data_IF_813793007559
#
_entry.id   IF_813793007559
#
_cell.length_a   1.000
_cell.length_b   1.000
_cell.length_c   1.000
_cell.angle_alpha   90.00
_cell.angle_beta   90.00
_cell.angle_gamma   90.00
#
_symmetry.space_group_name_H-M   'P 1'
#
loop_
_entity.id
_entity.type
_entity.pdbx_description
1 polymer ?
#
# COMPACT_ATOMS: atom_id res chain seq x y z
N UNK A 1 51.54 40.35 -29.47
CA UNK A 1 52.11 39.08 -29.04
C UNK A 1 51.54 38.04 -29.63
N UNK A 2 51.72 37.12 -30.93
CA UNK A 2 52.99 35.97 -30.88
C UNK A 2 52.52 34.85 -30.28
N UNK A 3 52.28 33.74 -30.61
CA UNK A 3 52.64 32.67 -31.81
C UNK A 3 51.41 31.32 -32.23
N UNK A 4 51.69 30.56 -32.86
CA UNK A 4 51.04 29.92 -33.48
C UNK A 4 51.79 28.49 -32.87
N UNK A 5 51.17 27.40 -32.98
CA UNK A 5 51.34 26.11 -33.58
C UNK A 5 50.29 25.13 -34.02
N UNK A 6 49.43 24.70 -35.19
CA UNK A 6 49.53 23.71 -36.07
C UNK A 6 50.76 22.63 -35.65
N UNK A 7 50.90 21.53 -35.62
CA UNK A 7 49.91 20.20 -36.52
C UNK A 7 50.49 18.99 -35.36
N UNK A 8 49.76 17.75 -35.69
CA UNK A 8 49.66 16.58 -36.50
C UNK A 8 48.67 15.68 -35.83
N UNK A 9 48.37 14.67 -37.28
CA UNK A 9 47.29 13.67 -37.32
C UNK A 9 48.75 12.43 -37.24
N UNK A 10 48.21 11.19 -36.31
CA UNK A 10 48.78 9.88 -36.67
C UNK A 10 47.68 9.03 -36.30
N UNK A 11 47.67 8.19 -37.17
CA UNK A 11 46.67 6.71 -37.69
C UNK A 11 46.86 5.83 -36.83
N UNK A 12 45.51 4.99 -36.02
CA UNK A 12 45.82 3.53 -35.70
C UNK A 12 46.70 2.81 -34.49
N UNK A 13 45.40 2.79 -33.32
CA UNK A 13 46.27 1.00 -32.88
C UNK A 13 44.48 1.06 -32.15
N UNK A 14 44.58 -0.01 -33.03
CA UNK A 14 43.45 -1.61 -32.32
C UNK A 14 43.89 -2.02 -31.44
N UNK A 15 42.97 -1.90 -30.09
CA UNK A 15 43.05 -2.63 -29.29
C UNK A 15 41.56 -3.26 -28.31
N UNK A 16 40.52 -3.61 -29.18
CA UNK A 16 39.54 -4.14 -28.05
C UNK A 16 39.59 -4.06 -26.65
N UNK A 17 38.69 -3.36 -25.79
CA UNK A 17 38.26 -4.15 -24.62
C UNK A 17 36.80 -3.14 -24.60
N UNK A 18 35.69 -3.93 -24.69
CA UNK A 18 34.48 -4.49 -24.76
C UNK A 18 34.26 -4.52 -23.35
N UNK A 19 34.27 -3.60 -22.40
CA UNK A 19 33.47 -3.33 -21.37
C UNK A 19 32.14 -2.45 -21.24
N UNK A 20 30.99 -3.00 -22.02
CA UNK A 20 29.98 -2.24 -21.60
C UNK A 20 29.69 -2.65 -20.36
N UNK A 21 29.81 -1.51 -19.48
CA UNK A 21 29.13 -0.94 -18.67
C UNK A 21 27.87 -0.72 -18.65
N UNK A 22 26.71 -1.62 -19.00
CA UNK A 22 24.96 -0.98 -18.45
C UNK A 22 25.07 -0.02 -17.37
N UNK A 23 25.33 1.39 -17.76
CA UNK A 23 25.11 2.54 -17.20
C UNK A 23 23.48 2.50 -17.10
N UNK A 24 23.24 2.33 -15.53
CA UNK A 24 21.69 2.91 -15.21
C UNK A 24 21.51 3.76 -15.73
N UNK A 25 20.30 4.29 -16.42
CA UNK A 25 19.59 5.20 -16.45
C UNK A 25 19.65 6.59 -15.70
N UNK A 26 20.14 7.43 -16.37
CA UNK A 26 20.08 8.90 -15.25
C UNK A 26 18.78 9.34 -14.74
N UNK A 27 18.84 9.29 -14.04
CA UNK A 27 17.25 10.11 -13.42
C UNK A 27 16.96 11.40 -13.58
N UNK A 28 16.80 11.72 -14.42
CA UNK A 28 16.48 12.97 -14.52
C UNK A 28 15.53 13.18 -13.92
N UNK A 29 15.93 13.80 -12.68
CA UNK A 29 14.64 14.76 -11.33
C UNK A 29 13.84 15.70 -11.94
N UNK A 30 13.11 15.18 -12.43
CA UNK A 30 11.53 15.97 -13.06
C UNK A 30 11.85 17.73 -11.92
N UNK A 31 12.07 18.26 -12.29
CA UNK A 31 12.47 19.49 -11.61
C UNK A 31 11.64 20.84 -12.27
N UNK A 32 10.60 20.69 -12.59
CA UNK A 32 9.46 21.58 -13.02
C UNK A 32 7.92 21.06 -12.72
N UNK A 33 7.34 20.54 -12.38
CA UNK A 33 5.79 19.82 -12.09
C UNK A 33 5.49 19.58 -10.80
N UNK A 34 6.00 20.07 -9.82
CA UNK A 34 5.30 19.63 -8.52
C UNK A 34 6.75 18.79 -7.77
N UNK A 35 7.09 19.63 -6.44
CA UNK A 35 7.97 18.75 -5.52
C UNK A 35 7.41 17.19 -5.60
N UNK A 36 8.76 16.35 -5.71
CA UNK A 36 8.16 14.79 -5.77
C UNK A 36 8.12 14.83 -4.42
N UNK A 37 6.75 14.18 -4.30
CA UNK A 37 5.49 14.40 -2.98
C UNK A 37 6.77 14.54 -1.14
N UNK A 38 6.23 15.71 -1.11
CA UNK A 38 7.11 15.54 0.26
C UNK A 38 6.82 14.92 1.43
N UNK A 39 5.77 14.18 1.21
CA UNK A 39 4.88 13.43 2.69
C UNK A 39 5.67 12.17 2.27
N UNK A 40 6.60 11.24 3.19
CA UNK A 40 7.29 10.48 2.74
C UNK A 40 8.76 10.32 2.08
N UNK A 41 9.43 11.54 1.96
CA UNK A 41 10.74 11.98 2.29
C UNK A 41 11.39 11.53 2.82
N UNK A 42 10.82 12.30 4.32
CA UNK A 42 11.93 11.83 5.76
C UNK A 42 11.89 10.47 6.09
N UNK A 43 10.40 9.78 6.12
CA UNK A 43 10.78 8.64 6.51
C UNK A 43 10.59 7.82 4.98
N UNK A 44 11.37 8.20 4.04
CA UNK A 44 11.43 7.45 2.97
C UNK A 44 12.70 6.39 3.03
N UNK A 45 12.63 4.42 2.98
CA UNK A 45 13.42 3.68 3.23
C UNK A 45 14.53 4.48 2.26
N UNK A 46 15.95 4.09 2.61
CA UNK A 46 17.05 4.92 2.02
C UNK A 46 17.38 3.17 1.13
N UNK A 47 17.02 3.11 -0.22
CA UNK A 47 17.77 1.66 -1.01
C UNK A 47 19.37 1.20 -0.34
N UNK A 48 20.03 2.10 -0.11
CA UNK A 48 21.18 1.75 -0.03
C UNK A 48 21.56 1.19 1.69
N UNK A 49 20.77 1.20 2.60
CA UNK A 49 20.42 0.65 3.75
C UNK A 49 19.47 -0.57 4.26
N UNK A 50 19.10 -1.04 3.19
CA UNK A 50 17.94 -2.16 2.79
C UNK A 50 18.25 -3.31 3.10
N UNK A 51 19.77 -3.53 3.19
CA UNK A 51 20.27 -4.90 3.07
C UNK A 51 19.68 -5.31 4.60
N UNK A 52 19.73 -4.39 5.74
CA UNK A 52 18.98 -4.56 7.06
C UNK A 52 18.15 -4.98 7.63
N UNK A 53 17.29 -5.79 7.14
CA UNK A 53 15.83 -6.26 7.83
C UNK A 53 15.41 -5.85 9.00
N UNK A 54 16.06 -5.66 10.26
CA UNK A 54 15.46 -4.86 10.95
C UNK A 54 15.17 -3.30 11.06
N UNK A 55 16.29 -2.53 10.37
CA UNK A 55 15.68 -1.20 9.79
C UNK A 55 14.88 -1.26 8.98
N UNK A 56 14.56 -2.27 7.64
CA UNK A 56 13.28 -1.81 7.32
C UNK A 56 12.25 -2.27 7.79
N UNK A 57 12.29 -3.13 8.81
CA UNK A 57 11.02 -3.21 9.41
C UNK A 57 10.33 -2.03 10.50
N UNK A 58 11.41 -1.17 11.65
CA UNK A 58 11.32 -0.24 12.02
C UNK A 58 11.48 0.85 10.95
N UNK A 59 11.09 0.80 9.89
CA UNK A 59 11.36 1.99 8.92
C UNK A 59 9.38 1.75 8.56
N UNK A 60 8.85 0.41 8.80
CA UNK A 60 7.89 0.26 8.13
C UNK A 60 6.81 0.92 9.06
N UNK A 61 7.42 0.10 10.86
CA UNK A 61 6.45 0.44 11.90
C UNK A 61 6.56 2.14 12.01
N UNK A 62 7.73 2.82 11.89
CA UNK A 62 7.44 4.07 12.12
C UNK A 62 6.76 4.70 11.12
N UNK A 63 6.77 4.63 9.84
CA UNK A 63 5.68 4.60 8.52
C UNK A 63 3.75 4.62 9.15
N UNK A 64 3.81 3.53 9.41
CA UNK A 64 2.42 2.79 9.65
C UNK A 64 2.06 3.57 11.15
N UNK A 65 3.19 3.81 11.94
CA UNK A 65 2.31 5.00 13.58
C UNK A 65 2.31 6.17 13.37
N UNK A 66 3.20 6.56 11.98
CA UNK A 66 3.33 8.25 10.98
C UNK A 66 2.07 8.47 10.39
N UNK A 67 1.24 7.61 9.30
CA UNK A 67 0.00 7.82 9.00
C UNK A 67 -0.97 7.80 10.27
N UNK A 68 -0.82 7.06 11.06
CA UNK A 68 -1.78 7.49 12.79
C UNK A 68 -1.71 8.77 13.80
N UNK A 69 -0.88 9.05 13.41
CA UNK A 69 -0.03 10.25 14.24
C UNK A 69 -0.93 11.95 13.83
N UNK A 70 -1.72 11.91 14.44
CA UNK A 70 -3.05 13.67 13.54
C UNK A 70 -1.69 14.76 14.01
N UNK A 71 -1.08 14.61 14.92
CA UNK A 71 0.37 16.14 15.28
C UNK A 71 1.14 15.92 14.67
N UNK A 72 1.44 15.09 13.62
CA UNK A 72 2.89 14.93 12.93
C UNK A 72 2.57 15.17 11.84
N UNK A 73 1.56 16.07 11.23
CA UNK A 73 1.63 16.64 9.90
C UNK A 73 2.09 18.31 9.75
N UNK A 74 2.80 17.87 9.05
CA UNK A 74 3.53 19.50 8.20
C UNK A 74 2.59 19.95 7.67
N UNK A 75 1.26 19.83 7.09
CA UNK A 75 0.65 20.34 6.22
C UNK A 75 -1.16 20.94 6.74
N UNK A 76 -1.89 21.87 6.35
CA UNK A 76 -2.64 22.17 6.12
C UNK A 76 -3.60 21.09 5.92
N UNK A 77 -4.38 20.12 6.99
CA UNK A 77 -5.53 19.13 6.95
C UNK A 77 -6.88 19.50 6.69
N UNK A 78 -7.40 18.88 5.55
CA UNK A 78 -9.16 19.44 5.73
C UNK A 78 -9.77 18.49 7.45
N UNK A 79 -10.51 19.37 7.61
CA UNK A 79 -11.14 18.58 8.97
C UNK A 79 -12.35 17.52 8.68
N UNK A 80 -12.80 17.91 7.34
CA UNK A 80 -13.81 17.13 6.98
C UNK A 80 -13.41 16.05 5.94
N UNK A 81 -13.67 14.95 5.89
CA UNK A 81 -13.26 13.79 4.38
C UNK A 81 -13.84 14.56 3.36
N UNK A 82 -13.19 14.82 2.14
CA UNK A 82 -13.49 15.08 0.76
C UNK A 82 -12.66 14.05 -0.02
N UNK A 83 -13.89 13.67 -1.24
CA UNK A 83 -14.12 12.67 -2.05
C UNK A 83 -14.21 13.61 -3.79
N UNK A 84 -14.12 14.65 -3.66
CA UNK A 84 -14.03 15.73 -4.94
C UNK A 84 -12.82 16.35 -5.22
N UNK A 85 -11.49 15.64 -5.08
CA UNK A 85 -10.27 16.12 -5.55
C UNK A 85 -9.58 14.85 -6.53
N UNK A 86 -9.16 15.25 -7.27
CA UNK A 86 -8.23 14.14 -8.20
C UNK A 86 -7.55 13.22 -7.58
N UNK A 87 -7.22 12.12 -8.48
CA UNK A 87 -6.36 10.80 -7.78
C UNK A 87 -4.93 11.50 -7.58
N UNK A 88 -4.23 12.20 -8.93
CA UNK A 88 -3.25 13.03 -8.96
C UNK A 88 -3.12 13.54 -7.89
N UNK A 89 -3.96 14.72 -7.38
CA UNK A 89 -3.91 15.30 -6.07
C UNK A 89 -4.12 14.31 -4.67
N UNK A 90 -4.85 13.34 -5.18
CA UNK A 90 -4.86 13.11 -3.48
C UNK A 90 -3.71 11.94 -3.09
N UNK A 91 -3.08 11.64 -4.25
CA UNK A 91 -1.85 10.80 -3.99
C UNK A 91 -0.87 11.68 -3.15
N UNK A 92 -0.54 12.56 -4.30
CA UNK A 92 0.61 13.70 -3.82
C UNK A 92 0.01 14.03 -2.36
N UNK A 93 -1.47 14.74 -2.37
CA UNK A 93 -1.30 15.23 -0.93
C UNK A 93 -2.75 14.82 -0.48
N UNK A 94 -2.13 13.34 0.50
CA UNK A 94 -3.63 12.66 0.62
C UNK A 94 -4.33 13.43 2.24
N UNK A 95 -3.90 13.98 2.88
CA UNK A 95 -4.28 15.23 4.38
C UNK A 95 -5.56 16.00 3.38
N UNK A 96 -5.30 16.05 2.40
CA UNK A 96 -6.58 16.50 1.09
C UNK A 96 -7.99 15.77 0.91
N UNK A 97 -8.18 14.41 1.44
CA UNK A 97 -9.06 13.40 1.31
C UNK A 97 -9.44 13.60 2.97
N UNK A 98 -8.42 13.48 3.64
CA UNK A 98 -8.79 13.43 5.40
C UNK A 98 -8.08 14.12 6.45
N UNK A 99 -7.78 14.27 7.40
CA UNK A 99 -7.04 14.54 8.26
C UNK A 99 -6.56 13.15 9.31
N UNK A 100 -5.26 12.79 9.53
CA UNK A 100 -4.97 11.70 9.95
C UNK A 100 -5.85 11.92 11.37
N UNK A 101 -5.96 10.44 11.69
CA UNK A 101 -6.99 9.98 13.30
C UNK A 101 -6.59 8.84 13.37
N UNK A 102 -6.28 8.68 14.78
CA UNK A 102 -5.59 7.33 15.39
C UNK A 102 -6.63 6.06 14.44
N UNK A 103 -6.20 5.16 14.27
CA UNK A 103 -7.08 4.04 13.79
C UNK A 103 -7.52 3.27 14.35
N UNK A 104 -6.92 3.11 15.94
CA UNK A 104 -6.99 2.06 17.27
C UNK A 104 -7.76 3.17 17.89
N UNK A 105 -8.71 3.04 18.71
CA UNK A 105 -9.21 3.88 19.65
C UNK A 105 -10.41 2.56 20.40
N UNK A 106 -10.01 2.67 21.41
CA UNK A 106 -10.87 2.16 22.88
C UNK A 106 -12.42 2.42 22.41
N UNK A 107 -12.91 3.13 22.11
CA UNK A 107 -14.27 3.14 21.73
C UNK A 107 -14.94 2.99 20.20
N UNK A 108 -15.75 1.68 19.86
CA UNK A 108 -16.39 1.32 18.83
C UNK A 108 -17.19 1.66 18.74
N UNK A 109 -18.32 2.68 17.31
CA UNK A 109 -19.34 3.29 16.74
C UNK A 109 -19.53 2.14 15.76
N UNK A 110 -21.09 1.46 15.69
CA UNK A 110 -21.21 1.10 14.21
C UNK A 110 -21.24 1.84 13.18
N UNK A 111 -20.83 1.46 11.99
CA UNK A 111 -20.67 2.04 10.76
C UNK A 111 -22.22 2.22 10.46
N UNK A 112 -22.28 3.24 9.65
CA UNK A 112 -23.68 3.81 9.23
C UNK A 112 -23.40 4.23 7.36
N UNK A 113 -24.47 3.94 6.83
CA UNK A 113 -24.40 4.74 5.59
C UNK A 113 -23.59 6.43 5.69
N UNK A 114 -23.75 7.23 6.61
CA UNK A 114 -23.38 8.67 7.03
C UNK A 114 -21.86 8.28 7.05
N UNK A 115 -21.36 7.70 7.97
CA UNK A 115 -20.14 6.80 8.34
C UNK A 115 -19.27 6.50 7.87
N UNK A 116 -20.00 5.71 6.63
CA UNK A 116 -19.19 5.05 5.72
C UNK A 116 -18.23 5.72 4.72
N UNK A 117 -18.20 6.59 4.59
CA UNK A 117 -17.84 7.72 4.14
C UNK A 117 -16.26 8.36 4.69
N UNK A 118 -16.59 8.95 5.61
CA UNK A 118 -15.65 8.64 6.98
C UNK A 118 -14.74 7.84 6.91
N UNK A 119 -15.04 6.53 7.25
CA UNK A 119 -14.05 5.23 7.09
C UNK A 119 -13.38 5.23 6.10
N UNK A 120 -13.83 5.25 4.84
CA UNK A 120 -13.15 5.48 3.39
C UNK A 120 -12.47 6.30 3.25
N UNK A 121 -12.26 7.41 3.11
CA UNK A 121 -11.65 8.66 3.63
C UNK A 121 -10.77 8.07 4.25
N UNK A 122 -10.57 8.33 5.66
CA UNK A 122 -9.73 7.67 6.43
C UNK A 122 -8.36 6.84 5.87
N UNK A 123 -9.18 5.95 5.80
CA UNK A 123 -8.70 3.97 5.16
C UNK A 123 -7.62 4.41 3.91
N UNK A 124 -8.23 5.70 2.85
CA UNK A 124 -7.70 5.73 1.18
C UNK A 124 -6.88 6.94 1.84
N UNK A 125 -6.49 7.97 2.80
CA UNK A 125 -5.84 8.59 2.94
C UNK A 125 -4.43 7.92 3.58
N UNK A 126 -4.94 6.86 4.58
CA UNK A 126 -3.49 6.23 5.59
C UNK A 126 -2.77 5.37 4.11
N UNK A 127 -3.88 4.84 3.36
CA UNK A 127 -2.96 4.05 2.10
C UNK A 127 -2.33 4.89 1.55
N UNK A 128 -2.54 6.24 0.91
CA UNK A 128 -1.84 6.78 0.17
C UNK A 128 -0.30 7.57 1.11
N UNK A 129 -1.12 7.78 2.05
CA UNK A 129 0.41 8.26 2.96
C UNK A 129 1.21 7.30 3.33
N UNK A 130 0.88 5.84 3.26
CA UNK A 130 1.62 4.35 3.39
C UNK A 130 2.87 4.51 2.21
N UNK A 131 2.49 4.62 0.74
CA UNK A 131 2.51 4.51 -0.24
C UNK A 131 4.07 5.68 -0.30
N UNK A 132 3.90 7.29 0.03
CA UNK A 132 4.77 7.68 -0.08
C UNK A 132 6.14 7.64 0.97
N UNK A 133 6.03 6.18 1.84
CA UNK A 133 7.23 5.83 2.21
C UNK A 133 7.56 4.59 1.67
N UNK A 134 6.50 3.65 0.36
CA UNK A 134 7.36 2.69 -0.29
C UNK A 134 8.29 3.49 -0.85
N UNK A 135 9.90 2.98 -1.18
CA UNK A 135 10.95 3.35 -2.29
C UNK A 135 10.47 3.03 -3.90
N UNK A 136 10.47 1.78 -3.79
CA UNK A 136 10.30 1.25 -5.46
C UNK A 136 9.30 2.17 -6.19
N UNK A 137 8.07 2.56 -5.59
CA UNK A 137 7.69 3.81 -6.09
C UNK A 137 8.08 4.47 -6.87
N UNK A 138 9.13 4.88 -6.42
CA UNK A 138 10.05 6.27 -7.02
C UNK A 138 10.96 5.90 -8.59
N UNK A 139 11.04 4.37 -8.52
CA UNK A 139 11.95 4.37 -9.30
C UNK A 139 10.89 4.05 -10.74
N UNK A 140 9.31 3.55 -10.17
CA UNK A 140 8.18 3.28 -11.92
C UNK A 140 7.79 4.50 -12.23
N UNK A 141 7.56 4.32 -13.54
CA UNK A 141 6.87 5.26 -13.98
C UNK A 141 5.05 5.63 -13.56
N UNK A 142 5.29 7.17 -13.39
CA UNK A 142 3.78 7.70 -13.00
C UNK A 142 2.29 6.84 -13.43
N UNK A 143 2.46 6.14 -14.76
CA UNK A 143 1.15 5.33 -15.13
C UNK A 143 1.67 4.45 -14.55
N UNK A 144 2.53 3.65 -14.80
CA UNK A 144 2.39 2.46 -13.85
C UNK A 144 2.37 2.21 -12.36
N UNK A 145 2.85 3.23 -11.94
CA UNK A 145 2.72 3.66 -10.46
C UNK A 145 1.22 3.84 -10.37
N UNK A 146 0.59 4.51 -11.05
CA UNK A 146 -0.96 5.33 -10.79
C UNK A 146 -1.64 3.45 -10.79
N UNK A 147 -1.47 2.72 -11.54
CA UNK A 147 -2.14 1.80 -12.22
C UNK A 147 -1.81 0.97 -10.70
N UNK A 148 -0.70 0.53 -10.18
CA UNK A 148 -0.51 -0.25 -9.31
C UNK A 148 -1.22 0.56 -7.80
N UNK A 149 -1.26 1.54 -7.70
CA UNK A 149 -1.95 1.89 -6.34
C UNK A 149 -3.33 2.17 -6.60
N UNK A 150 -3.97 1.81 -7.70
CA UNK A 150 -5.50 1.96 -7.49
C UNK A 150 -5.70 0.63 -7.84
N UNK A 151 -5.24 -0.43 -8.02
CA UNK A 151 -5.59 -1.83 -8.46
C UNK A 151 -4.89 -2.60 -7.01
N UNK A 152 -4.52 -2.18 -6.08
CA UNK A 152 -3.90 -2.46 -5.01
C UNK A 152 -4.57 -2.01 -3.47
N UNK A 153 -5.46 -0.60 -3.58
CA UNK A 153 -6.06 -0.53 -2.72
C UNK A 153 -7.31 -1.30 -1.67
N UNK A 154 -7.82 -2.33 -2.68
CA UNK A 154 -9.17 -2.85 -1.93
C UNK A 154 -7.99 -4.01 -1.18
N UNK A 155 -7.23 -4.53 -1.93
CA UNK A 155 -6.49 -5.54 -1.13
C UNK A 155 -6.21 -5.19 0.38
N UNK A 156 -4.98 -3.74 -0.25
CA UNK A 156 -4.63 -3.40 1.14
C UNK A 156 -5.52 -3.22 2.22
N UNK A 157 -6.77 -2.42 1.64
CA UNK A 157 -7.66 -2.08 2.30
C UNK A 157 -8.35 -3.14 3.45
N UNK A 158 -8.82 -4.07 2.48
CA UNK A 158 -9.09 -5.45 3.45
C UNK A 158 -8.16 -6.30 4.03
N UNK A 159 -6.77 -5.96 3.87
CA UNK A 159 -5.69 -6.45 4.71
C UNK A 159 -5.52 -5.69 6.12
N UNK A 160 -6.10 -4.53 6.35
CA UNK A 160 -6.11 -3.58 7.44
C UNK A 160 -7.16 -4.25 8.06
N UNK A 161 -8.14 -4.50 7.38
CA UNK A 161 -9.42 -4.13 8.31
C UNK A 161 -9.00 -5.43 8.97
N UNK A 162 -8.52 -6.60 8.47
CA UNK A 162 -8.73 -8.39 9.05
C UNK A 162 -7.64 -8.19 9.65
N UNK A 163 -6.72 -7.46 9.56
CA UNK A 163 -5.31 -7.12 10.65
C UNK A 163 -6.29 -6.53 11.94
N UNK A 164 -7.03 -5.59 11.82
CA UNK A 164 -7.43 -4.66 13.12
C UNK A 164 -8.51 -5.63 13.82
N UNK A 165 -9.65 -6.30 12.81
CA UNK A 165 -10.35 -7.14 13.71
C UNK A 165 -9.64 -8.26 14.23
N UNK A 166 -8.29 -9.00 13.81
CA UNK A 166 -7.81 -10.12 14.38
C UNK A 166 -7.22 -8.99 15.96
N UNK A 167 -6.69 -8.24 15.77
CA UNK A 167 -6.04 -7.69 17.03
C UNK A 167 -6.75 -7.61 17.89
N UNK A 168 -7.98 -6.93 18.15
CA UNK A 168 -8.50 -6.42 19.07
C UNK A 168 -9.74 -7.63 19.21
N UNK A 169 -9.54 -8.82 18.41
CA UNK A 169 -10.38 -10.18 19.21
C UNK A 169 -11.36 -9.71 18.49
N UNK A 170 -12.21 -8.98 17.70
CA UNK A 170 -13.79 -8.39 17.55
C UNK A 170 -14.99 -9.52 16.19
N UNK A 171 -15.97 -9.78 16.77
CA UNK A 171 -16.46 -10.56 16.12
C UNK A 171 -17.37 -10.28 14.99
N UNK A 172 -17.17 -8.97 14.63
CA UNK A 172 -17.60 -7.86 13.45
C UNK A 172 -16.52 -7.84 12.80
N UNK A 173 -16.63 -6.64 11.99
CA UNK A 173 -15.33 -6.24 11.51
C UNK A 173 -15.07 -5.18 12.16
N UNK A 174 -13.51 -4.30 12.23
CA UNK A 174 -13.05 -3.40 12.75
C UNK A 174 -12.52 -2.21 11.35
N UNK A 175 -13.06 -0.91 11.66
CA UNK A 175 -12.31 -0.12 10.38
C UNK A 175 -10.98 1.08 11.47
N UNK A 176 -10.54 1.77 10.69
CA UNK A 176 -9.59 2.37 11.58
C UNK A 176 -10.66 3.60 11.82
N UNK A 177 -10.20 4.34 12.87
CA UNK A 177 -11.02 5.49 13.76
C UNK A 177 -11.80 4.87 14.22
N UNK A 178 -11.93 3.94 15.22
CA UNK A 178 -13.33 3.14 16.21
C UNK A 178 -14.28 3.00 15.24
N UNK A 179 -14.37 2.41 13.86
CA UNK A 179 -15.92 2.03 13.28
C UNK A 179 -15.83 0.33 13.16
N UNK A 180 -17.04 0.04 13.29
CA UNK A 180 -17.48 -1.32 13.39
C UNK A 180 -18.52 -1.92 12.86
N UNK A 181 -18.64 -2.92 12.61
CA UNK A 181 -19.63 -3.63 11.87
C UNK A 181 -19.99 -5.07 12.31
N UNK A 182 -21.46 -4.75 12.63
CA UNK A 182 -21.98 -6.27 13.61
C UNK A 182 -22.83 -6.62 12.63
N UNK A 183 -23.13 -7.83 12.02
CA UNK A 183 -24.00 -7.96 10.75
C UNK A 183 -25.05 -8.37 11.68
N UNK A 184 -24.95 -8.74 12.70
CA UNK A 184 -26.19 -8.97 14.00
C UNK A 184 -26.84 -8.19 14.39
N UNK A 185 -26.64 -6.88 14.36
CA UNK A 185 -26.86 -5.47 14.73
C UNK A 185 -27.04 -4.43 14.03
N UNK A 186 -26.41 -4.30 12.68
CA UNK A 186 -26.75 -3.71 11.64
C UNK A 186 -28.06 -3.60 10.70
N UNK A 187 -29.11 -2.85 10.87
CA UNK A 187 -30.26 -2.94 9.98
C UNK A 187 -30.22 -2.02 8.54
N UNK A 188 -29.16 -1.86 8.18
CA UNK A 188 -28.77 -0.99 6.94
C UNK A 188 -27.96 -2.02 6.07
N UNK A 189 -29.31 -2.48 5.17
CA UNK A 189 -29.11 -3.61 4.08
C UNK A 189 -28.42 -3.14 3.14
N UNK A 190 -27.96 -1.95 2.60
CA UNK A 190 -27.08 -1.82 1.80
C UNK A 190 -25.73 -1.60 2.78
N UNK A 191 -25.57 -1.74 3.96
CA UNK A 191 -24.29 -1.81 4.56
C UNK A 191 -23.65 -3.84 4.94
N UNK A 192 -25.28 -4.16 5.06
CA UNK A 192 -25.49 -5.64 5.00
C UNK A 192 -24.73 -6.46 3.98
N UNK A 193 -25.65 -5.80 2.90
CA UNK A 193 -24.87 -6.28 1.28
C UNK A 193 -23.95 -6.28 0.72
N UNK A 194 -22.89 -5.34 1.59
CA UNK A 194 -21.38 -4.97 1.21
C UNK A 194 -20.25 -5.40 2.57
N UNK A 195 -20.86 -5.65 3.59
CA UNK A 195 -19.97 -5.44 4.94
C UNK A 195 -20.18 -7.13 5.31
N UNK A 196 -21.38 -7.60 5.37
CA UNK A 196 -21.43 -9.33 5.66
C UNK A 196 -20.74 -10.15 5.24
N UNK A 197 -20.34 -10.14 3.46
CA UNK A 197 -19.94 -11.32 2.36
C UNK A 197 -18.23 -10.69 2.56
N UNK A 198 -17.75 -9.57 2.87
CA UNK A 198 -16.27 -9.28 4.02
C UNK A 198 -16.05 -10.48 4.71
N UNK A 199 -17.06 -9.42 6.02
CA UNK A 199 -16.73 -10.40 7.51
C UNK A 199 -17.04 -11.93 7.35
N UNK A 200 -17.47 -12.35 6.58
CA UNK A 200 -17.73 -13.99 6.25
C UNK A 200 -16.24 -14.89 6.10
N UNK A 201 -15.53 -13.80 4.92
CA UNK A 201 -14.69 -14.68 4.34
C UNK A 201 -13.26 -14.15 5.01
N UNK A 202 -13.71 -12.67 6.08
CA UNK A 202 -12.28 -12.40 6.93
C UNK A 202 -12.82 -13.49 8.30
N UNK A 203 -13.47 -13.69 8.36
CA UNK A 203 -13.60 -14.79 9.72
C UNK A 203 -13.72 -16.10 9.88
N UNK A 204 -13.87 -16.55 8.49
CA UNK A 204 -14.11 -17.89 7.93
C UNK A 204 -12.35 -18.30 7.48
N UNK A 205 -11.63 -17.63 6.75
CA UNK A 205 -10.28 -17.73 6.58
C UNK A 205 -9.13 -17.27 6.84
N UNK A 206 -9.20 -15.71 7.06
CA UNK A 206 -8.37 -15.04 7.73
C UNK A 206 -7.77 -15.14 9.31
N UNK A 207 -8.88 -14.72 9.49
CA UNK A 207 -8.74 -14.80 11.25
C UNK A 207 -8.25 -15.72 11.47
N UNK A 208 -8.61 -16.92 10.90
CA UNK A 208 -8.07 -18.58 11.64
C UNK A 208 -6.57 -18.53 11.77
N UNK A 209 -6.31 -18.42 10.28
CA UNK A 209 -4.95 -18.17 10.12
C UNK A 209 -4.06 -17.55 10.92
N UNK A 210 -4.53 -16.27 11.02
CA UNK A 210 -3.85 -15.30 11.82
C UNK A 210 -3.99 -15.73 13.51
N UNK A 211 -5.31 -16.38 13.74
CA UNK A 211 -4.99 -16.45 14.62
C UNK A 211 -4.21 -18.06 15.12
N UNK A 212 -3.97 -18.77 14.31
CA UNK A 212 -3.24 -20.45 14.21
C UNK A 212 -1.91 -19.75 14.49
N UNK A 213 -1.08 -19.00 13.91
CA UNK A 213 -0.05 -18.47 13.89
C UNK A 213 0.18 -16.94 14.96
N UNK A 214 -0.56 -17.00 15.53
CA UNK A 214 -0.13 -16.03 16.41
C UNK A 214 0.28 -14.82 16.02
N UNK A 215 0.02 -14.02 14.38
CA UNK A 215 0.64 -13.57 13.79
C UNK A 215 1.11 -11.84 14.21
N UNK A 216 2.12 -11.58 14.08
CA UNK A 216 2.77 -10.13 15.01
C UNK A 216 2.68 -9.29 14.00
N UNK A 217 3.15 -8.12 14.33
CA UNK A 217 2.61 -6.69 13.69
C UNK A 217 3.74 -6.59 12.76
N UNK A 218 5.09 -6.80 13.42
CA UNK A 218 6.19 -7.31 12.07
C UNK A 218 5.93 -8.02 10.64
N UNK A 219 5.45 -9.30 10.85
CA UNK A 219 4.84 -10.37 10.07
C UNK A 219 3.61 -9.75 9.12
N UNK A 220 2.54 -8.49 10.07
CA UNK A 220 1.89 -8.09 9.21
C UNK A 220 1.95 -6.82 8.19
N UNK A 221 3.49 -6.06 8.62
CA UNK A 221 3.78 -5.00 7.83
C UNK A 221 4.69 -5.66 6.88
N UNK A 222 5.36 -6.50 6.78
CA UNK A 222 6.03 -7.71 5.67
C UNK A 222 5.30 -7.91 4.71
N UNK A 223 3.96 -8.18 5.80
CA UNK A 223 2.88 -8.86 4.33
C UNK A 223 1.91 -8.11 3.37
N UNK A 224 1.83 -7.01 4.38
CA UNK A 224 1.08 -5.76 3.67
C UNK A 224 2.19 -5.50 2.24
N UNK A 225 3.39 -5.45 2.46
CA UNK A 225 4.52 -5.05 1.30
C UNK A 225 4.28 -5.89 0.48
N UNK A 226 4.33 -7.51 0.93
CA UNK A 226 4.25 -8.67 -0.49
C UNK A 226 2.75 -8.64 -0.95
N UNK A 227 1.56 -8.40 -0.50
CA UNK A 227 0.45 -8.16 -0.76
C UNK A 227 0.47 -6.87 -1.88
N UNK A 228 1.01 -5.61 -1.62
CA UNK A 228 1.20 -4.59 -2.41
C UNK A 228 1.67 -4.75 -3.78
N UNK A 229 2.72 -5.66 -3.65
CA UNK A 229 3.85 -5.69 -5.08
C UNK A 229 3.48 -7.29 -5.82
N UNK A 230 2.19 -7.90 -5.26
CA UNK A 230 1.78 -9.03 -5.68
C UNK A 230 0.52 -8.86 -6.26
N UNK A 231 0.12 -7.75 -7.91
CA UNK A 231 -0.57 -7.84 -8.26
C UNK A 231 -0.96 -9.15 -9.31
N UNK A 232 -1.73 -9.75 -9.00
CA UNK A 232 -2.47 -11.22 -9.62
C UNK A 232 -3.00 -10.14 -11.41
N UNK A 233 -2.94 -10.51 -12.31
CA UNK A 233 -3.40 -10.42 -13.43
C UNK A 233 -3.65 -8.97 -13.94
N UNK A 234 -2.55 -8.49 -13.42
CA UNK A 234 -2.60 -7.25 -14.50
C UNK A 234 -1.28 -7.03 -15.30
N UNK A 235 -1.10 -6.58 -16.66
CA UNK A 235 -0.04 -5.96 -17.18
C UNK A 235 0.68 -4.33 -16.74
N UNK A 236 1.73 -4.97 -16.64
CA UNK A 236 2.85 -3.69 -16.30
C UNK A 236 3.79 -3.52 -17.62
N UNK A 237 4.44 -2.35 -17.62
CA UNK A 237 5.84 -2.32 -18.47
C UNK A 237 6.95 -3.05 -18.09
N UNK A 238 7.75 -4.16 -19.25
CA UNK A 238 8.82 -4.64 -18.40
C UNK A 238 9.55 -3.49 -17.46
N UNK A 239 10.03 -2.83 -17.38
CA UNK A 239 10.75 -2.07 -16.63
C UNK A 239 10.06 -1.76 -15.17
N UNK A 240 8.52 -1.61 -15.34
CA UNK A 240 8.10 -1.44 -13.93
C UNK A 240 7.42 -2.60 -13.42
N UNK A 241 7.15 -3.62 -14.25
CA UNK A 241 7.76 -4.86 -14.01
C UNK A 241 8.96 -5.65 -12.85
N UNK A 242 9.71 -5.47 -13.75
CA UNK A 242 11.45 -5.71 -12.84
C UNK A 242 11.58 -4.81 -11.46
N UNK A 243 10.83 -4.11 -11.24
CA UNK A 243 11.05 -3.04 -9.93
C UNK A 243 9.97 -3.74 -9.33
N UNK A 244 8.72 -4.24 -9.77
CA UNK A 244 7.81 -5.00 -8.32
C UNK A 244 8.73 -6.21 -8.45
N UNK A 245 9.06 -7.00 -9.42
CA UNK A 245 9.26 -8.60 -9.12
C UNK A 245 10.79 -8.06 -7.92
N UNK A 246 11.29 -7.21 -8.32
CA UNK A 246 12.47 -7.08 -7.15
C UNK A 246 11.92 -6.57 -5.69
N UNK A 247 10.87 -5.92 -5.59
CA UNK A 247 10.38 -5.18 -4.38
C UNK A 247 9.86 -6.68 -3.91
N UNK A 248 9.18 -7.53 -4.48
CA UNK A 248 8.80 -8.62 -3.96
C UNK A 248 9.46 -9.39 -3.99
N UNK A 249 10.59 -9.99 -4.65
CA UNK A 249 12.08 -11.11 -3.74
C UNK A 249 12.07 -10.45 -2.65
N UNK A 250 12.53 -8.97 -2.36
CA UNK A 250 13.24 -8.02 -1.19
C UNK A 250 11.87 -8.73 -0.25
N UNK A 251 11.04 -8.15 -0.49
CA UNK A 251 9.90 -8.42 1.07
C UNK A 251 9.55 -10.06 1.24
N UNK A 252 9.52 -10.83 0.66
CA UNK A 252 9.30 -12.05 0.40
C UNK A 252 10.81 -12.44 1.81
N UNK A 253 12.02 -12.41 1.16
CA UNK A 253 12.97 -12.57 1.81
C UNK A 253 12.52 -12.26 3.24
N UNK A 254 12.99 -10.93 3.35
CA UNK A 254 12.72 -10.26 4.95
C UNK A 254 11.75 -10.85 5.68
N UNK A 255 10.76 -11.57 4.81
CA UNK A 255 9.04 -12.16 5.85
C UNK A 255 9.71 -13.36 6.06
N UNK A 256 10.65 -13.96 5.17
CA UNK A 256 11.08 -15.55 5.48
C UNK A 256 12.42 -15.22 7.02
N UNK A 257 13.09 -14.65 6.60
CA UNK A 257 14.19 -13.91 7.30
C UNK A 257 13.58 -13.57 8.70
N UNK A 258 12.68 -12.34 9.32
CA UNK A 258 12.00 -12.41 10.41
C UNK A 258 11.25 -13.52 10.88
N UNK A 259 10.46 -13.97 9.96
CA UNK A 259 9.96 -15.37 10.71
C UNK A 259 11.12 -16.56 11.35
N UNK A 260 12.11 -16.25 10.35
CA UNK A 260 12.84 -17.77 11.26
C UNK A 260 14.05 -17.15 12.13
N UNK A 261 14.35 -15.79 12.31
CA UNK A 261 14.69 -14.87 13.75
C UNK A 261 13.74 -14.65 15.28
N UNK A 262 12.39 -14.43 14.45
CA UNK A 262 11.56 -13.95 15.68
C UNK A 262 11.31 -15.34 16.61
N UNK A 263 11.46 -16.46 16.19
CA UNK A 263 10.88 -17.81 16.84
C UNK A 263 12.15 -18.84 16.56
N UNK A 264 12.93 -18.11 17.39
CA UNK A 264 14.17 -19.63 17.03
C UNK A 264 13.69 -20.81 18.32
N UNK A 265 12.36 -20.89 18.76
CA UNK A 265 11.86 -22.13 19.53
C UNK A 265 11.39 -23.01 18.36
N UNK A 266 10.82 -22.82 17.03
CA UNK A 266 10.21 -23.10 16.08
C UNK A 266 11.28 -24.44 15.37
N UNK A 267 10.93 -25.78 14.83
CA UNK A 267 11.49 -26.58 14.15
C UNK A 267 11.43 -25.57 12.73
N UNK A 268 12.40 -26.17 11.66
CA UNK A 268 12.17 -25.70 10.42
C UNK A 268 10.83 -26.03 10.03
N UNK A 269 10.16 -26.91 9.96
CA UNK A 269 8.52 -27.38 9.10
C UNK A 269 7.92 -26.70 9.70
N UNK A 270 8.18 -25.97 11.00
CA UNK A 270 6.93 -25.61 12.01
C UNK A 270 7.00 -23.61 11.32
N UNK A 271 8.62 -23.54 11.00
CA UNK A 271 8.63 -22.04 10.52
C UNK A 271 8.62 -21.92 8.72
N UNK A 272 8.30 -23.31 8.33
CA UNK A 272 7.47 -23.19 7.06
C UNK A 272 6.39 -23.45 6.74
N UNK A 273 5.46 -23.86 7.98
CA UNK A 273 3.75 -23.77 8.15
C UNK A 273 3.39 -22.80 8.16
N UNK A 274 4.42 -21.57 9.02
CA UNK A 274 4.22 -20.50 9.44
C UNK A 274 4.32 -19.35 8.28
N UNK A 275 5.40 -19.56 7.51
CA UNK A 275 5.36 -18.54 6.05
C UNK A 275 4.51 -19.04 5.29
N UNK A 276 4.32 -20.42 4.91
CA UNK A 276 3.21 -20.78 4.16
C UNK A 276 1.77 -20.65 4.50
N UNK A 277 1.22 -20.49 5.95
CA UNK A 277 0.46 -19.81 6.06
C UNK A 277 0.10 -18.16 6.45
N UNK A 278 1.26 -17.30 6.87
CA UNK A 278 1.01 -16.04 6.11
C UNK A 278 0.87 -16.22 4.40
N UNK A 279 1.43 -16.43 3.36
CA UNK A 279 1.31 -16.30 2.53
C UNK A 279 -0.02 -17.12 1.58
N UNK A 280 -0.59 -17.63 2.54
CA UNK A 280 -1.64 -18.28 2.16
C UNK A 280 -2.71 -17.79 2.12
N UNK A 281 -2.99 -16.67 2.79
CA UNK A 281 -4.30 -15.41 2.48
C UNK A 281 -4.37 -14.34 1.22
N UNK A 282 -2.91 -14.88 0.18
CA UNK A 282 -3.16 -14.07 -1.00
C UNK A 282 -4.31 -14.46 -1.63
N UNK A 283 -4.34 -15.08 -1.91
CA UNK A 283 -5.89 -15.79 -2.96
C UNK A 283 -7.37 -15.21 -2.22
N UNK A 284 -6.96 -15.25 -0.93
CA UNK A 284 -8.43 -14.40 -0.15
C UNK A 284 -8.58 -12.78 -0.53
N UNK A 285 -7.20 -12.41 -0.29
CA UNK A 285 -7.16 -11.09 -0.57
C UNK A 285 -7.72 -10.77 -1.84
N UNK A 286 -7.13 -11.59 -2.81
CA UNK A 286 -8.01 -10.82 -4.27
C UNK A 286 -9.20 -11.40 -4.21
N UNK A 287 -10.09 -12.55 -3.93
CA UNK A 287 -11.43 -12.21 -3.36
C UNK A 287 -11.81 -11.19 -2.75
N UNK A 288 -11.57 -11.16 -1.57
CA UNK A 288 -12.46 -10.18 -0.99
C UNK A 288 -12.35 -8.51 -1.64
N UNK A 289 -10.55 -7.93 -2.31
CA UNK A 289 -10.60 -6.96 -3.44
C UNK A 289 -11.65 -6.76 -4.50
N UNK A 290 -12.04 -8.06 -5.40
CA UNK A 290 -13.21 -7.94 -6.54
C UNK A 290 -14.51 -7.28 -5.53
N UNK A 291 -14.97 -8.65 -4.13
CA UNK A 291 -16.12 -8.01 -3.74
C UNK A 291 -16.10 -6.44 -3.68
N UNK A 292 -15.11 -6.23 -2.76
CA UNK A 292 -14.94 -4.50 -2.02
C UNK A 292 -15.03 -3.82 -3.18
N UNK A 293 -14.17 -3.82 -4.28
CA UNK A 293 -14.35 -2.83 -5.38
C UNK A 293 -15.58 -2.94 -6.14
N UNK A 294 -16.29 -4.04 -6.54
CA UNK A 294 -17.79 -4.47 -7.20
C UNK A 294 -18.75 -3.62 -5.93
N UNK A 295 -18.42 -4.28 -4.87
CA UNK A 295 -19.86 -3.30 -4.22
C UNK A 295 -19.24 -1.79 -3.68
N UNK A 296 -18.34 -1.15 -4.14
CA UNK A 296 -18.10 0.11 -3.70
C UNK A 296 -17.78 1.06 -4.84
N UNK A 297 -17.80 0.09 -6.38
CA UNK A 297 -18.19 0.62 -7.66
C UNK A 297 -20.10 0.78 -7.52
N UNK A 298 -20.85 -0.11 -7.00
CA UNK A 298 -22.49 0.17 -7.00
C UNK A 298 -22.73 1.58 -6.17
N UNK A 299 -21.39 1.61 -5.42
CA UNK A 299 -22.50 2.15 -3.72
C UNK A 299 -22.14 3.81 -4.57
N UNK A 300 -20.86 3.61 -5.17
CA UNK A 300 -20.28 5.22 -5.82
C UNK A 300 -21.32 5.56 -6.80
N UNK A 301 -21.57 4.63 -7.87
CA UNK A 301 -22.65 4.89 -9.14
C UNK A 301 -24.01 5.36 -7.98
N UNK A 302 -24.61 4.63 -7.53
CA UNK A 302 -25.65 5.06 -6.79
C UNK A 302 -25.84 6.39 -5.98
N UNK A 303 -24.46 6.93 -5.38
CA UNK A 303 -24.60 8.23 -4.78
C UNK A 303 -24.96 7.70 -3.02
N UNK A 304 -25.25 6.50 -2.91
CA UNK A 304 -25.43 5.58 -1.66
C UNK A 304 -24.49 6.00 -0.63
N UNK A 305 -24.83 7.00 0.58
CA UNK A 305 -23.94 6.95 1.46
C UNK A 305 -22.96 8.69 0.69
N UNK A 306 -23.59 9.45 -0.10
CA UNK A 306 -22.80 10.74 -0.31
C UNK A 306 -21.41 10.14 -1.22
N UNK A 307 -21.14 8.98 -1.36
CA UNK A 307 -19.65 8.40 -1.69
C UNK A 307 -19.48 8.96 -3.28
N UNK A 308 -20.27 9.41 -4.12
CA UNK A 308 -19.97 9.99 -5.53
C UNK A 308 -19.15 11.58 -5.82
N UNK A 309 -17.75 10.65 -5.92
CA UNK A 309 -16.92 11.90 -5.87
C UNK A 309 -16.10 12.03 -6.76
N UNK A 310 -15.17 13.16 -7.60
CA UNK A 310 -14.26 12.39 -8.55
C UNK A 310 -13.40 11.55 -7.82
N UNK A 311 -12.56 11.08 -6.64
CA UNK A 311 -11.74 10.19 -6.39
C UNK A 311 -12.14 8.70 -6.46
N UNK A 312 -13.54 9.08 -5.51
CA UNK A 312 -14.28 7.58 -5.67
C UNK A 312 -14.42 6.82 -7.37
N UNK A 313 -14.62 7.84 -8.25
CA UNK A 313 -14.82 7.53 -9.95
C UNK A 313 -13.38 6.99 -10.21
N UNK A 314 -13.02 7.93 -10.09
CA UNK A 314 -11.21 7.50 -10.35
C UNK A 314 -11.18 6.18 -10.39
N UNK A 315 -11.06 5.87 -8.74
CA UNK A 315 -10.44 4.62 -7.80
C UNK A 315 -11.32 3.57 -8.56
N UNK A 316 -12.78 3.49 -8.36
CA UNK A 316 -13.68 2.27 -8.49
C UNK A 316 -14.24 2.09 -9.89
N UNK A 317 -14.32 3.45 -10.16
CA UNK A 317 -15.43 2.77 -11.44
C UNK A 317 -14.28 3.28 -12.84
N UNK A 318 -13.01 3.60 -12.91
CA UNK A 318 -12.73 4.12 -14.10
C UNK A 318 -11.31 3.70 -13.80
N UNK A 319 -10.91 3.11 -13.01
CA UNK A 319 -9.48 2.25 -12.70
C UNK A 319 -8.92 1.24 -13.52
N UNK A 320 -10.19 0.90 -14.03
CA UNK A 320 -9.97 -0.64 -15.44
C UNK A 320 -9.68 0.04 -16.79
N UNK A 321 -9.64 1.86 -16.67
CA UNK A 321 -9.64 2.17 -18.32
C UNK A 321 -7.85 2.83 -17.95
N UNK A 322 -7.22 2.27 -17.02
CA UNK A 322 -6.13 3.09 -16.77
C UNK A 322 -5.02 1.58 -17.65
N UNK A 323 -4.71 1.62 -19.04
CA UNK A 323 -4.25 0.40 -19.79
C UNK A 323 -2.64 1.17 -19.55
#
# INVERSE_FOLDING_TARGET
MALVRRTYVDVDDDSNNEEETLGLPEITVEKRHFPSSLFGYQFAMDMSNDYNFQQLLKNFDTLEVYCDAPHESFYESSPSCSIDVSLEEAFHFPQKISARRPTRTNIFRPVTARTMKNGWCRLVSHYFEWLGGVPELRLMDFQGKIKLVTRQLCKIACLMISFWTYQEGYDGLLFGGGLCFDSAKNEEKILQNFLAPLADIIHTHIIPMFRKIGVTREEYLLLKAVVFFEPLDIYFSPADRFIMDRALVKYRSALVYHVKNSHPELKHEAVMERILTLLGILPYMELLSEIDNAHLTRIVRSNKGNMRGRLTNEIHVNSNRIE
#
